data_IF_898196757161
#
_entry.id   IF_898196757161
#
_cell.length_a   1.000
_cell.length_b   1.000
_cell.length_c   1.000
_cell.angle_alpha   90.00
_cell.angle_beta   90.00
_cell.angle_gamma   90.00
#
_symmetry.space_group_name_H-M   'P 1'
#
loop_
_entity.id
_entity.type
_entity.pdbx_description
1 polymer ?
#
# COMPACT_ATOMS: atom_id res chain seq x y z
N UNK A 1 14.12 -11.18 4.35
CA UNK A 1 13.01 -9.78 4.14
C UNK A 1 12.01 -9.61 4.57
N UNK A 2 10.79 -10.23 4.04
CA UNK A 2 9.65 -10.55 5.25
C UNK A 2 9.88 -11.45 6.40
N UNK A 3 10.76 -12.33 7.03
CA UNK A 3 10.74 -12.94 7.94
C UNK A 3 11.27 -11.49 9.11
N UNK A 4 11.91 -10.44 8.41
CA UNK A 4 12.01 -9.69 9.63
C UNK A 4 11.16 -8.77 9.86
N UNK A 5 9.88 -8.50 9.25
CA UNK A 5 8.68 -7.56 9.14
C UNK A 5 7.88 -8.96 10.35
N UNK A 6 8.22 -10.10 10.38
CA UNK A 6 7.26 -10.68 11.36
C UNK A 6 7.83 -10.11 13.19
N UNK A 7 9.11 -10.42 12.62
CA UNK A 7 10.04 -9.81 13.74
C UNK A 7 9.78 -8.72 14.66
N UNK A 8 9.64 -7.96 13.86
CA UNK A 8 9.41 -6.32 14.31
C UNK A 8 8.01 -6.15 14.88
N UNK A 9 6.74 -7.06 14.34
CA UNK A 9 5.49 -6.91 14.64
C UNK A 9 5.72 -7.79 16.07
N UNK A 10 6.22 -9.02 15.95
CA UNK A 10 6.38 -9.56 17.38
C UNK A 10 6.80 -8.25 18.80
N UNK A 11 7.72 -7.38 18.22
CA UNK A 11 8.19 -6.52 18.96
C UNK A 11 7.52 -5.16 19.41
N UNK A 12 6.70 -4.75 18.63
CA UNK A 12 6.27 -3.61 18.82
C UNK A 12 4.71 -3.54 19.31
N UNK A 13 3.82 -4.89 19.32
CA UNK A 13 2.49 -4.96 19.70
C UNK A 13 1.83 -3.94 19.12
N UNK A 14 2.19 -3.60 17.98
CA UNK A 14 1.30 -2.56 16.95
C UNK A 14 0.86 -3.19 15.72
N UNK A 15 -0.02 -2.99 14.86
CA UNK A 15 -0.29 -4.03 13.48
C UNK A 15 0.34 -2.51 12.84
N UNK A 16 0.27 -3.61 11.64
CA UNK A 16 1.01 -2.93 10.08
C UNK A 16 -0.05 -3.05 9.48
N UNK A 17 -0.23 -2.50 8.44
CA UNK A 17 -0.92 -2.41 6.70
C UNK A 17 -0.28 -2.80 5.68
N UNK A 18 -0.34 -3.87 4.82
CA UNK A 18 -0.11 -3.71 3.70
C UNK A 18 -1.22 -3.24 2.70
N UNK A 19 -0.56 -2.22 1.57
CA UNK A 19 -1.52 -1.45 0.85
C UNK A 19 -0.65 -1.75 -0.95
N UNK A 20 -1.78 -2.41 -1.62
CA UNK A 20 -1.78 -2.62 -2.88
C UNK A 20 -2.68 -2.17 -3.39
N UNK A 21 -1.51 -1.24 -4.39
CA UNK A 21 -2.26 -0.14 -5.53
C UNK A 21 -1.77 -0.44 -6.57
N UNK A 22 -2.62 -0.19 -7.63
CA UNK A 22 -2.76 -0.58 -9.17
C UNK A 22 -3.44 0.65 -10.09
N UNK A 23 -2.72 1.13 -10.76
CA UNK A 23 -3.88 2.02 -11.70
C UNK A 23 -3.75 1.30 -13.30
N UNK A 24 -4.66 1.80 -13.89
CA UNK A 24 -5.08 1.58 -15.55
C UNK A 24 -3.02 0.81 -15.63
N UNK A 25 -3.41 0.23 -17.25
CA UNK A 25 -2.47 0.35 -18.35
C UNK A 25 -2.33 1.60 -19.42
N UNK A 26 -0.86 1.76 -18.77
CA UNK A 26 -0.64 3.30 -19.53
C UNK A 26 -1.18 4.59 -18.55
N UNK A 27 -1.07 4.56 -17.38
CA UNK A 27 -1.81 5.30 -16.25
C UNK A 27 0.03 6.07 -16.43
N UNK A 28 0.05 6.97 -16.68
CA UNK A 28 0.72 8.79 -16.95
C UNK A 28 1.55 9.14 -15.17
N UNK A 29 0.45 9.40 -14.46
CA UNK A 29 0.82 9.65 -13.31
C UNK A 29 0.87 8.68 -12.08
N UNK A 30 1.00 7.35 -12.39
CA UNK A 30 0.73 6.39 -11.57
C UNK A 30 2.18 6.21 -11.06
N UNK A 31 3.17 6.49 -11.72
CA UNK A 31 4.54 6.58 -11.50
C UNK A 31 5.26 7.89 -10.89
N UNK A 32 4.57 8.99 -10.77
CA UNK A 32 4.48 10.63 -10.26
C UNK A 32 3.73 10.39 -9.13
N UNK A 33 3.07 9.82 -8.50
CA UNK A 33 1.69 9.50 -7.48
C UNK A 33 3.03 8.60 -6.57
N UNK A 34 3.74 7.85 -7.09
CA UNK A 34 4.62 6.73 -6.33
C UNK A 34 5.89 7.21 -6.06
N UNK A 35 5.83 8.18 -6.87
CA UNK A 35 7.57 9.38 -6.46
C UNK A 35 6.96 10.40 -5.36
N UNK A 36 5.97 10.92 -5.61
CA UNK A 36 5.24 11.57 -4.27
C UNK A 36 5.18 10.83 -2.93
N UNK A 37 4.04 9.44 -2.69
CA UNK A 37 4.46 8.69 -1.93
C UNK A 37 5.34 8.60 -1.30
N UNK A 38 6.76 8.10 -1.87
CA UNK A 38 7.56 7.66 -1.26
C UNK A 38 8.54 9.33 -0.40
N UNK A 39 8.03 10.25 -0.71
CA UNK A 39 8.57 12.12 -0.35
C UNK A 39 7.48 11.98 0.65
N UNK A 40 6.32 11.36 0.61
CA UNK A 40 5.65 12.03 1.56
C UNK A 40 5.21 11.06 3.19
N UNK A 41 5.76 10.07 2.46
CA UNK A 41 5.49 8.72 3.83
C UNK A 41 6.72 8.87 4.90
N UNK A 42 6.64 8.54 5.86
CA UNK A 42 7.64 7.76 7.23
C UNK A 42 8.87 7.08 6.55
N UNK A 43 9.95 7.01 7.18
CA UNK A 43 11.17 6.66 6.85
C UNK A 43 10.68 5.32 7.15
N UNK A 44 10.34 4.64 7.82
CA UNK A 44 9.90 3.00 8.25
C UNK A 44 8.83 2.51 7.32
N UNK A 45 8.38 3.19 6.79
CA UNK A 45 7.28 3.01 5.66
C UNK A 45 8.17 2.74 4.64
N UNK A 46 7.44 1.44 3.34
CA UNK A 46 8.17 0.99 2.79
C UNK A 46 7.45 1.21 1.34
N UNK A 47 7.83 1.42 0.27
CA UNK A 47 7.31 1.10 -1.39
C UNK A 47 7.96 0.00 -1.77
N UNK A 48 7.44 -0.94 -2.33
CA UNK A 48 7.88 -2.18 -3.29
C UNK A 48 6.79 -2.05 -4.77
N UNK A 49 7.58 -1.54 -5.77
CA UNK A 49 7.11 -1.42 -7.01
C UNK A 49 7.63 -2.40 -7.67
N UNK A 50 6.39 -2.86 -8.41
CA UNK A 50 6.69 -4.57 -8.83
C UNK A 50 6.19 -4.00 -10.36
N UNK A 51 5.55 -3.33 -11.23
CA UNK A 51 5.23 -2.59 -12.54
C UNK A 51 5.48 -1.74 -12.61
N UNK A 52 5.45 -1.11 -13.98
CA UNK A 52 4.74 0.38 -13.76
C UNK A 52 3.63 0.62 -13.17
N UNK A 53 2.19 0.13 -13.15
CA UNK A 53 1.41 0.08 -13.12
C UNK A 53 0.79 -0.37 -11.38
N UNK A 54 1.65 -1.18 -10.82
CA UNK A 54 1.25 -1.66 -9.52
C UNK A 54 2.74 -1.10 -8.59
N UNK A 55 1.96 -1.38 -7.47
CA UNK A 55 3.00 -1.34 -6.30
C UNK A 55 2.37 -1.73 -4.69
N UNK A 56 3.05 -2.12 -4.03
CA UNK A 56 2.73 -2.63 -2.42
C UNK A 56 3.51 -1.52 -1.69
N UNK A 57 2.91 -0.98 -0.89
CA UNK A 57 3.02 -0.41 0.33
C UNK A 57 3.09 -1.22 1.60
N UNK A 58 3.56 -0.69 2.22
CA UNK A 58 4.01 -1.19 4.01
C UNK A 58 3.87 -0.56 5.02
N UNK A 59 2.65 0.09 5.55
CA UNK A 59 2.75 0.83 6.24
C UNK A 59 2.95 0.12 7.75
N UNK A 60 3.99 0.78 8.28
CA UNK A 60 4.37 1.05 10.33
C UNK A 60 3.47 1.68 11.31
N UNK A 61 3.09 0.85 12.25
CA UNK A 61 2.58 0.81 13.18
C UNK A 61 1.46 1.47 12.82
N UNK A 62 0.37 1.30 12.69
CA UNK A 62 -0.88 1.50 11.93
C UNK A 62 -1.76 0.28 11.92
N UNK A 63 -2.91 0.98 11.71
CA UNK A 63 -3.99 0.74 11.63
C UNK A 63 -4.72 0.34 9.97
N UNK A 64 -5.72 -0.40 9.64
CA UNK A 64 -6.15 -0.06 8.45
C UNK A 64 -7.13 1.35 8.58
N UNK A 65 -7.56 1.90 9.50
CA UNK A 65 -8.35 2.71 9.53
C UNK A 65 -7.33 4.37 9.11
N UNK A 66 -6.54 4.23 10.23
CA UNK A 66 -5.46 5.26 10.35
C UNK A 66 -4.30 5.66 8.52
N UNK A 67 -4.46 4.47 8.32
CA UNK A 67 -3.66 3.57 6.59
C UNK A 67 -4.90 4.70 5.37
N UNK A 68 -5.73 4.20 6.12
CA UNK A 68 -6.38 4.31 5.24
C UNK A 68 -6.79 6.24 5.27
N UNK A 69 -6.94 7.11 6.39
CA UNK A 69 -6.67 8.62 6.39
C UNK A 69 -5.35 8.82 5.96
N UNK A 70 -4.51 8.15 6.20
CA UNK A 70 -2.94 8.95 5.69
C UNK A 70 -2.92 8.92 3.69
N UNK A 71 -3.35 7.56 3.51
CA UNK A 71 -3.51 7.92 1.84
C UNK A 71 -4.18 8.70 1.32
N UNK A 72 -5.75 8.58 1.94
CA UNK A 72 -6.64 9.79 1.39
C UNK A 72 -5.81 11.11 1.53
N UNK A 73 -5.33 11.95 2.60
CA UNK A 73 -4.76 12.48 2.85
C UNK A 73 -3.54 12.97 1.95
N UNK A 74 -2.65 11.66 1.69
CA UNK A 74 -1.55 12.24 0.78
C UNK A 74 -2.20 12.21 -0.98
N UNK A 75 -2.78 11.59 -0.88
CA UNK A 75 -3.76 11.45 -2.29
C UNK A 75 -4.40 12.93 -2.82
N UNK A 76 -4.96 13.83 -1.36
CA UNK A 76 -5.96 14.96 -2.06
C UNK A 76 -4.61 15.79 -1.82
N UNK A 77 -3.52 15.85 -1.38
CA UNK A 77 -2.17 16.48 -1.44
C UNK A 77 -1.68 16.88 -2.93
N UNK A 78 -1.54 15.51 -3.57
CA UNK A 78 -0.85 15.02 -4.63
C UNK A 78 -2.42 15.86 -5.65
N UNK A 79 -3.37 15.52 -5.56
CA UNK A 79 -4.02 16.02 -6.55
C UNK A 79 -4.57 17.83 -6.21
N UNK A 80 -4.26 18.42 -5.45
CA UNK A 80 -3.52 19.85 -5.04
C UNK A 80 -2.35 20.31 -6.10
N UNK A 81 -1.31 19.94 -5.91
CA UNK A 81 -0.36 19.92 -6.51
C UNK A 81 0.43 19.81 -7.78
N UNK A 82 -0.53 18.59 -8.28
CA UNK A 82 -0.63 18.30 -9.64
C UNK A 82 -1.98 17.94 -10.32
N UNK A 83 -2.59 19.02 -10.38
CA UNK A 83 -3.71 19.38 -11.15
C UNK A 83 -3.99 18.83 -12.58
N UNK A 84 -4.84 17.62 -12.96
CA UNK A 84 -4.56 17.09 -13.78
C UNK A 84 -6.37 17.35 -14.33
N UNK A 85 -6.93 17.05 -15.93
CA UNK A 85 -7.57 17.13 -16.05
C UNK A 85 -8.83 16.18 -15.40
N UNK A 86 -8.99 15.20 -15.13
CA UNK A 86 -9.46 14.09 -14.88
C UNK A 86 -8.56 13.56 -13.41
N UNK A 87 -9.33 13.22 -12.22
CA UNK A 87 -8.44 12.84 -10.53
C UNK A 87 -8.39 11.21 -11.26
N UNK A 88 -7.16 11.09 -10.63
CA UNK A 88 -6.46 9.58 -11.11
C UNK A 88 -7.33 9.05 -10.97
N UNK A 89 -7.51 7.52 -11.14
CA UNK A 89 -8.36 6.45 -10.20
C UNK A 89 -7.17 5.31 -10.28
N UNK A 90 -6.80 4.81 -8.75
CA UNK A 90 -5.64 4.00 -8.85
C UNK A 90 -6.54 3.13 -7.45
N UNK A 91 -6.85 1.28 -8.13
CA UNK A 91 -7.31 0.69 -7.29
C UNK A 91 -6.44 0.25 -6.01
N UNK A 92 -7.27 0.31 -4.47
CA UNK A 92 -6.16 0.32 -3.86
C UNK A 92 -7.03 -1.15 -2.81
N UNK A 93 -5.91 -1.91 -2.09
CA UNK A 93 -6.61 -2.71 -1.19
C UNK A 93 -5.87 -2.81 0.03
N UNK A 94 -6.49 -3.03 1.03
CA UNK A 94 -5.45 -3.09 2.30
C UNK A 94 -5.34 -4.70 2.99
N UNK A 95 -4.35 -4.96 3.07
CA UNK A 95 -4.51 -6.31 4.69
C UNK A 95 -3.68 -5.75 5.71
N UNK A 96 -4.52 -5.56 6.51
CA UNK A 96 -4.18 -5.38 8.00
C UNK A 96 -2.88 -6.35 8.72
N UNK A 97 -1.87 -6.21 9.03
CA UNK A 97 -1.32 -7.40 9.62
C UNK A 97 -1.65 -7.59 11.41
N UNK A 98 -2.51 -8.41 12.00
CA UNK A 98 -2.04 -7.95 13.14
C UNK A 98 -0.92 -8.84 14.04
N UNK A 99 -0.77 -7.99 15.21
CA UNK A 99 0.59 -8.95 15.92
C UNK A 99 -0.02 -10.18 16.56
N UNK A 100 1.08 -11.00 16.04
CA UNK A 100 0.84 -12.85 16.55
C UNK A 100 0.48 -13.25 15.41
N UNK A 101 -0.05 -12.65 14.00
CA UNK A 101 -0.48 -13.47 12.73
C UNK A 101 0.61 -14.51 12.35
N UNK A 102 1.96 -14.69 12.75
CA UNK A 102 2.78 -15.15 12.23
C UNK A 102 3.62 -14.68 11.01
N UNK A 103 4.46 -15.13 10.24
CA UNK A 103 5.31 -15.16 8.89
C UNK A 103 4.29 -14.98 7.71
N UNK A 104 3.95 -14.12 7.19
CA UNK A 104 3.17 -13.81 5.87
C UNK A 104 4.02 -14.09 5.06
N UNK A 105 3.47 -14.71 4.46
CA UNK A 105 4.44 -14.98 2.48
C UNK A 105 4.52 -13.91 1.73
N UNK A 106 5.24 -13.58 0.88
CA UNK A 106 5.14 -12.61 -0.46
C UNK A 106 3.55 -12.91 -1.35
N UNK A 107 3.40 -13.90 -0.88
CA UNK A 107 2.45 -14.80 -2.12
C UNK A 107 1.13 -14.44 -1.52
N UNK A 108 0.65 -14.51 -0.39
CA UNK A 108 -0.18 -14.45 0.68
C UNK A 108 -1.11 -13.02 0.59
N UNK A 109 0.11 -12.32 0.54
CA UNK A 109 -0.07 -10.50 0.38
C UNK A 109 -0.01 -10.34 -1.14
N UNK A 110 0.14 -10.61 -2.21
CA UNK A 110 0.42 -10.26 -3.47
C UNK A 110 -1.32 -10.94 -3.53
N UNK A 111 -1.86 -11.96 -3.44
CA UNK A 111 -3.10 -12.28 -3.88
C UNK A 111 -4.24 -11.89 -2.66
N UNK A 112 -4.04 -11.66 -1.63
CA UNK A 112 -4.87 -10.79 -1.32
C UNK A 112 -4.91 -9.82 -1.32
N UNK A 113 -3.77 -8.19 -1.87
CA UNK A 113 -3.95 -7.38 -2.52
C UNK A 113 -4.29 -7.18 -3.97
N UNK A 114 -3.64 -7.90 -4.79
CA UNK A 114 -4.02 -8.34 -6.33
C UNK A 114 -4.37 -9.04 -7.00
N UNK A 115 -4.99 -10.35 -5.87
CA UNK A 115 -5.98 -11.41 -6.40
C UNK A 115 -6.99 -10.80 -7.04
N UNK A 116 -7.69 -11.48 -8.24
CA UNK A 116 -9.10 -11.02 -8.90
C UNK A 116 -10.58 -11.45 -7.44
N UNK A 117 -11.58 -10.95 -7.19
CA UNK A 117 -12.44 -11.44 -6.80
C UNK A 117 -12.41 -13.02 -7.58
N UNK A 118 -12.30 -14.19 -6.71
CA UNK A 118 -13.02 -15.23 -6.84
C UNK A 118 -14.44 -15.12 -7.26
N UNK A 119 -14.91 -14.80 -8.17
CA UNK A 119 -16.63 -15.38 -8.36
C UNK A 119 -16.46 -16.60 -7.99
N UNK A 120 -16.78 -16.57 -6.66
CA UNK A 120 -18.07 -17.71 -6.28
C UNK A 120 -19.07 -18.03 -7.17
N UNK A 121 -19.21 -18.90 -8.06
CA UNK A 121 -20.57 -19.77 -9.00
C UNK A 121 -20.98 -20.32 -8.15
#
# INVERSE_FOLDING_TARGET
>A
MIARVSELAETHAVSSVVVGVAAEEGDLLFPDYLAYLESALRVEDQIFRMTRERAVLYLSDVDATGAAEVLVRIFAEFCDEFPAAEAPEFEQRMLEVQPGLGPLSVKDVLTSVFGSRETVH
#
